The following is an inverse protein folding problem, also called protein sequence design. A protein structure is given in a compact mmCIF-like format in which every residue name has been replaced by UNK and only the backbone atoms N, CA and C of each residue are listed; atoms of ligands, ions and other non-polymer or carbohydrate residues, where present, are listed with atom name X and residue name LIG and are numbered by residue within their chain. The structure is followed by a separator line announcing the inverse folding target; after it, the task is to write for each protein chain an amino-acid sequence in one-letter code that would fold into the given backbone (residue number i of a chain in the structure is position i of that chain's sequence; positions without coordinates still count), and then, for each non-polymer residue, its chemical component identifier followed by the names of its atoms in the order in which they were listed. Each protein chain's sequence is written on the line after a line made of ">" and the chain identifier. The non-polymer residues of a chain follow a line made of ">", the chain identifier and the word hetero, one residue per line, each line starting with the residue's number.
data_IF_362432567088
#
_entry.id   IF_362432567088
#
_cell.length_a   1.000
_cell.length_b   1.000
_cell.length_c   1.000
_cell.angle_alpha   90.00
_cell.angle_beta   90.00
_cell.angle_gamma   90.00
#
_symmetry.space_group_name_H-M   'P 1'
#
loop_
_entity.id
_entity.type
_entity.pdbx_description
1 polymer ?
#
# COMPACT_ATOMS: atom_id res chain seq x y z
N UNK A 1 17.86 -3.34 14.61
CA UNK A 1 17.46 -2.24 13.19
C UNK A 1 16.73 -1.34 13.71
N UNK A 2 16.96 0.59 13.13
CA UNK A 2 16.51 1.35 13.31
C UNK A 2 14.88 1.43 12.94
N UNK A 3 14.17 2.35 13.38
CA UNK A 3 13.03 2.50 12.93
C UNK A 3 12.68 2.68 10.83
N UNK A 4 13.79 4.03 11.01
CA UNK A 4 13.72 4.58 10.48
C UNK A 4 14.36 3.61 8.59
N UNK A 5 14.75 3.08 9.31
CA UNK A 5 15.63 1.24 8.14
C UNK A 5 14.53 0.67 7.66
N UNK A 6 13.93 0.36 8.73
CA UNK A 6 12.82 -0.36 8.72
C UNK A 6 11.26 0.09 7.45
N UNK A 7 11.28 1.57 7.85
CA UNK A 7 10.02 1.94 6.97
C UNK A 7 10.26 2.24 5.51
N UNK A 8 12.03 2.35 5.23
CA UNK A 8 12.82 2.32 3.39
C UNK A 8 13.00 0.63 3.37
N UNK A 9 13.02 -0.69 4.57
CA UNK A 9 12.79 -1.87 3.78
C UNK A 9 11.56 -1.99 3.35
N UNK A 10 10.58 -1.74 4.03
CA UNK A 10 8.96 -1.78 3.87
C UNK A 10 8.80 -1.58 2.11
N UNK A 11 8.85 -0.44 2.15
CA UNK A 11 8.53 0.63 0.89
C UNK A 11 9.44 -0.22 -0.29
N UNK A 12 10.90 -0.96 -0.14
CA UNK A 12 11.88 -1.84 -0.64
C UNK A 12 11.15 -2.92 -0.97
N UNK A 13 10.52 -3.73 -0.40
CA UNK A 13 9.85 -4.92 -0.17
C UNK A 13 8.73 -4.75 -1.08
N UNK A 14 7.98 -3.43 -1.24
CA UNK A 14 6.61 -3.43 -2.49
C UNK A 14 7.40 -3.27 -3.42
N UNK A 15 8.47 -2.83 -3.77
CA UNK A 15 9.12 -2.38 -5.42
C UNK A 15 9.83 -3.51 -5.72
N UNK A 16 10.39 -4.21 -4.49
CA UNK A 16 10.78 -5.66 -4.93
C UNK A 16 10.22 -7.14 -4.55
N UNK A 17 8.80 -7.25 -5.07
CA UNK A 17 8.16 -8.30 -4.50
C UNK A 17 8.24 -9.62 -4.22
N UNK A 18 9.66 -9.95 -4.99
CA UNK A 18 10.43 -11.44 -5.62
C UNK A 18 11.54 -11.33 -4.73
N UNK A 19 12.14 -10.34 -4.67
CA UNK A 19 13.24 -10.39 -3.53
C UNK A 19 13.22 -10.93 -2.35
N UNK A 20 14.40 -11.24 -2.05
CA UNK A 20 14.60 -11.94 -0.38
C UNK A 20 14.45 -11.05 0.25
N UNK A 21 14.20 -11.29 1.85
CA UNK A 21 14.81 -9.80 3.15
C UNK A 21 15.99 -9.53 2.92
N UNK A 22 16.70 -10.48 3.02
CA UNK A 22 18.28 -10.27 2.66
C UNK A 22 18.43 -9.29 1.29
N UNK A 23 18.13 -10.01 0.11
CA UNK A 23 18.75 -9.06 -1.21
C UNK A 23 17.97 -7.49 -0.87
N UNK A 24 16.42 -7.38 -0.60
CA UNK A 24 15.99 -6.25 -0.43
C UNK A 24 17.05 -5.08 0.43
N UNK A 25 17.24 -5.83 1.73
CA UNK A 25 18.17 -5.08 2.94
C UNK A 25 19.48 -4.62 2.02
N UNK A 26 20.37 -5.64 1.47
CA UNK A 26 21.32 -5.05 0.72
C UNK A 26 21.51 -3.98 -0.30
N UNK A 27 20.52 -4.34 -0.62
CA UNK A 27 20.59 -3.39 -2.26
C UNK A 27 19.88 -2.07 -0.92
N UNK A 28 19.70 -2.16 0.04
CA UNK A 28 18.89 -0.52 1.01
C UNK A 28 20.31 -0.05 1.50
N UNK A 29 20.91 -0.84 1.87
CA UNK A 29 22.44 -0.81 2.22
C UNK A 29 22.86 0.47 1.33
N UNK A 30 23.28 -0.74 0.45
CA UNK A 30 24.21 0.02 -0.86
C UNK A 30 23.30 1.57 -1.16
N UNK A 31 22.25 1.63 -1.28
CA UNK A 31 21.43 2.69 -1.64
C UNK A 31 21.85 3.95 -0.77
N UNK A 32 21.30 3.63 0.63
CA UNK A 32 21.69 4.68 1.43
C UNK A 32 23.34 5.00 1.90
N UNK A 33 23.88 4.11 1.80
CA UNK A 33 25.37 4.03 2.05
C UNK A 33 25.57 5.41 0.61
N UNK A 34 24.97 5.25 -0.27
CA UNK A 34 25.73 6.45 -1.51
C UNK A 34 24.78 7.61 -1.14
N UNK A 35 23.42 7.50 -1.39
CA UNK A 35 22.78 8.58 -0.64
C UNK A 35 23.04 9.66 0.63
N UNK A 36 23.66 8.73 1.91
CA UNK A 36 23.26 9.82 2.86
C UNK A 36 24.51 9.47 3.86
N UNK A 37 25.52 8.68 2.99
CA UNK A 37 27.05 9.16 3.42
C UNK A 37 27.11 7.96 4.79
N UNK A 38 26.24 7.44 4.95
CA UNK A 38 26.17 6.06 5.65
C UNK A 38 27.04 5.40 5.77
N UNK A 39 27.86 5.36 6.94
CA UNK A 39 28.91 4.41 7.00
C UNK A 39 29.06 2.81 6.40
N UNK A 40 30.08 2.20 6.11
CA UNK A 40 29.72 0.21 5.60
C UNK A 40 29.70 -0.34 6.74
N UNK A 41 29.15 0.11 8.25
CA UNK A 41 29.74 -0.60 9.39
C UNK A 41 28.18 -1.79 9.45
N UNK A 42 27.23 -1.13 8.67
CA UNK A 42 26.52 -1.94 9.22
C UNK A 42 26.47 -2.77 7.99
N UNK A 43 26.97 -4.02 8.75
CA UNK A 43 26.80 -5.98 8.02
C UNK A 43 25.20 -5.92 7.94
N UNK A 44 25.24 -7.16 7.03
CA UNK A 44 24.11 -7.19 6.62
C UNK A 44 23.33 -7.75 7.73
N UNK A 45 21.89 -7.62 8.40
CA UNK A 45 21.68 -8.65 9.14
C UNK A 45 20.99 -9.49 8.76
N UNK A 46 20.82 -10.41 9.58
CA UNK A 46 19.73 -11.87 9.09
C UNK A 46 17.89 -11.64 8.70
N UNK A 47 17.75 -12.15 8.11
CA UNK A 47 16.30 -12.75 7.70
C UNK A 47 15.66 -12.39 8.94
N UNK A 48 15.71 -13.20 9.82
CA UNK A 48 14.94 -13.59 11.47
C UNK A 48 15.51 -11.82 12.00
N UNK A 49 16.73 -11.18 12.36
CA UNK A 49 16.84 -10.05 12.40
C UNK A 49 15.69 -9.08 12.06
N UNK A 50 15.69 -9.04 10.53
CA UNK A 50 15.03 -7.88 9.84
C UNK A 50 13.33 -8.20 10.41
N UNK A 51 12.71 -9.59 10.18
CA UNK A 51 11.54 -9.88 10.42
C UNK A 51 11.23 -9.15 11.63
N UNK A 52 11.99 -9.41 12.87
CA UNK A 52 11.85 -8.99 14.21
C UNK A 52 11.47 -7.60 14.29
N UNK A 53 12.37 -7.07 13.92
CA UNK A 53 12.27 -5.55 13.74
C UNK A 53 10.98 -5.02 12.88
N UNK A 54 10.91 -5.62 11.53
CA UNK A 54 9.74 -4.84 11.06
C UNK A 54 8.26 -5.74 11.76
N UNK A 55 8.04 -6.79 12.69
CA UNK A 55 7.32 -6.96 13.33
C UNK A 55 7.20 -5.66 14.56
N UNK A 56 8.66 -4.94 15.01
CA UNK A 56 8.11 -4.06 16.43
C UNK A 56 8.22 -2.96 15.50
N UNK A 57 8.58 -3.11 14.39
CA UNK A 57 7.75 -1.84 13.37
C UNK A 57 6.43 -1.26 13.65
N UNK A 58 5.66 -2.15 13.08
CA UNK A 58 4.06 -2.58 12.99
C UNK A 58 3.84 -1.40 11.89
N UNK A 59 2.38 -1.67 11.13
CA UNK A 59 1.41 -1.11 10.42
C UNK A 59 1.91 0.92 10.62
N UNK A 60 1.48 0.96 11.97
CA UNK A 60 1.51 2.59 12.19
C UNK A 60 2.13 3.42 11.48
N UNK A 61 3.41 3.13 11.67
CA UNK A 61 4.65 4.14 10.90
C UNK A 61 4.46 4.21 9.45
N UNK A 62 3.64 2.97 8.67
CA UNK A 62 3.89 2.67 7.68
C UNK A 62 2.86 3.69 6.85
N UNK A 63 1.49 3.99 7.63
CA UNK A 63 0.13 3.92 7.81
C UNK A 63 0.46 5.91 7.99
N UNK A 64 0.80 6.35 8.70
CA UNK A 64 1.04 7.51 8.41
C UNK A 64 2.00 8.27 7.45
N UNK A 65 3.02 7.44 7.45
CA UNK A 65 3.56 7.63 5.77
C UNK A 65 2.94 8.17 4.77
N UNK A 66 2.40 6.86 4.45
CA UNK A 66 1.26 6.76 3.44
C UNK A 66 0.08 8.41 3.56
N UNK A 67 -0.59 8.45 4.61
CA UNK A 67 -1.15 9.67 4.58
C UNK A 67 -0.55 11.02 4.43
N UNK A 68 0.90 11.28 4.80
CA UNK A 68 1.52 12.36 5.10
C UNK A 68 1.96 12.56 3.10
N UNK A 69 2.10 11.44 2.52
CA UNK A 69 2.71 11.52 0.94
C UNK A 69 1.25 11.55 -0.09
N UNK A 70 0.03 10.98 0.50
CA UNK A 70 -0.98 10.48 -0.07
C UNK A 70 -1.76 12.12 -0.41
N UNK A 71 -1.44 12.67 -1.43
CA UNK A 71 -1.34 14.30 -1.96
C UNK A 71 -1.78 14.24 -3.30
N UNK A 72 -2.85 14.93 -3.62
CA UNK A 72 -2.57 15.33 -5.30
C UNK A 72 -1.31 16.12 -5.82
N UNK A 73 -1.16 15.08 -7.34
CA UNK A 73 0.04 15.70 -7.21
C UNK A 73 0.19 16.69 -8.66
N UNK A 74 -0.83 16.65 -9.49
CA UNK A 74 -1.22 17.24 -10.88
C UNK A 74 -1.72 18.73 -9.98
N UNK A 75 -0.69 19.81 -10.97
CA UNK A 75 -0.70 21.18 -10.72
C UNK A 75 -2.21 21.67 -11.80
N UNK A 76 -2.19 23.03 -11.84
CA UNK A 76 -3.24 23.74 -12.59
C UNK A 76 -2.64 23.47 -14.02
N UNK A 77 -1.48 23.39 -14.10
CA UNK A 77 -0.86 23.34 -15.23
C UNK A 77 -0.99 22.03 -15.87
N UNK A 78 -1.41 21.04 -15.62
CA UNK A 78 -1.67 19.44 -16.12
C UNK A 78 -3.41 19.53 -16.84
N UNK A 79 -3.80 19.94 -17.80
CA UNK A 79 -4.78 20.85 -18.19
C UNK A 79 -5.70 19.14 -18.01
N UNK A 80 -5.01 17.76 -18.28
CA UNK A 80 -5.92 16.91 -18.34
C UNK A 80 -6.14 16.08 -17.09
N UNK A 81 -5.86 16.47 -16.19
CA UNK A 81 -5.91 16.46 -14.46
C UNK A 81 -7.61 16.86 -14.48
N UNK A 82 -8.11 17.60 -15.18
CA UNK A 82 -9.17 18.52 -14.26
C UNK A 82 -10.61 18.49 -15.89
N UNK A 83 -11.50 18.47 -15.10
CA UNK A 83 -12.88 18.64 -16.30
C UNK A 83 -13.50 19.46 -15.89
N UNK A 84 -13.97 20.72 -16.61
CA UNK A 84 -14.39 21.39 -15.99
C UNK A 84 -14.44 21.94 -14.18
N UNK A 85 -13.38 22.47 -14.78
CA UNK A 85 -12.15 22.72 -13.71
C UNK A 85 -12.73 22.18 -12.45
N UNK A 86 -12.69 20.97 -12.20
CA UNK A 86 -12.83 19.65 -10.92
C UNK A 86 -11.72 18.89 -11.62
N UNK A 87 -11.08 18.49 -10.72
CA UNK A 87 -9.89 17.51 -10.31
C UNK A 87 -10.57 16.40 -10.84
N UNK A 88 -10.06 15.63 -11.76
CA UNK A 88 -10.69 14.10 -11.85
C UNK A 88 -9.77 12.91 -11.22
N UNK A 89 -10.51 12.23 -10.25
CA UNK A 89 -10.26 11.12 -9.06
C UNK A 89 -11.15 10.06 -9.23
N UNK A 90 -10.50 8.63 -9.34
CA UNK A 90 -11.26 7.62 -9.65
C UNK A 90 -11.13 6.89 -8.31
N UNK A 91 -12.21 5.98 -8.42
CA UNK A 91 -11.93 4.93 -6.84
C UNK A 91 -12.08 3.32 -7.46
N UNK A 92 -11.58 2.50 -7.31
CA UNK A 92 -11.58 0.88 -7.33
C UNK A 92 -11.10 0.34 -6.31
N UNK A 93 -11.69 -0.82 -6.65
CA UNK A 93 -11.04 -2.23 -5.76
C UNK A 93 -10.70 -3.09 -6.14
N UNK A 94 -9.41 -3.78 -5.64
CA UNK A 94 -8.71 -4.85 -5.92
C UNK A 94 -8.39 -5.86 -4.53
N UNK A 95 -8.17 -6.98 -4.95
CA UNK A 95 -7.79 -8.00 -4.23
C UNK A 95 -6.33 -8.37 -4.31
N UNK A 96 -5.68 -8.49 -2.49
CA UNK A 96 -4.47 -9.10 -2.89
C UNK A 96 -4.06 -10.13 -2.29
N UNK A 97 -3.34 -11.91 -2.61
CA UNK A 97 -3.07 -12.57 -1.61
C UNK A 97 -2.14 -12.17 -0.56
N UNK A 98 -2.34 -12.30 0.80
CA UNK A 98 -1.40 -12.36 1.76
C UNK A 98 -1.10 -13.39 2.25
N UNK A 99 0.23 -13.08 2.89
CA UNK A 99 1.29 -14.32 3.94
C UNK A 99 -0.13 -15.91 4.11
N UNK A 100 0.03 -17.05 4.02
CA UNK A 100 -0.51 -17.98 4.57
C UNK A 100 -0.37 -18.04 5.79
N UNK A 101 -0.82 -17.56 7.11
CA UNK A 101 -0.50 -17.34 8.49
C UNK A 101 -1.99 -17.26 9.02
N UNK A 102 -1.99 -17.67 10.13
CA UNK A 102 -3.32 -18.16 10.90
C UNK A 102 -3.84 -16.71 11.35
N UNK A 103 -3.08 -15.80 11.76
CA UNK A 103 -3.67 -14.34 11.99
C UNK A 103 -4.31 -13.78 10.55
N UNK A 104 -3.62 -14.47 9.51
CA UNK A 104 -3.92 -13.32 8.10
C UNK A 104 -5.38 -14.39 8.01
N UNK A 105 -5.61 -15.79 8.08
CA UNK A 105 -6.39 -16.07 7.69
C UNK A 105 -7.45 -15.84 8.69
N UNK A 106 -7.76 -15.19 9.72
CA UNK A 106 -8.69 -15.33 10.85
C UNK A 106 -9.30 -13.73 10.15
N UNK A 107 -8.11 -12.80 10.00
CA UNK A 107 -8.84 -11.41 9.68
C UNK A 107 -9.06 -11.41 8.47
N UNK A 108 -8.49 -11.87 7.16
CA UNK A 108 -8.91 -11.33 5.40
C UNK A 108 -9.82 -11.83 4.98
N UNK A 109 -9.87 -13.75 6.03
CA UNK A 109 -9.99 -15.17 5.72
C UNK A 109 -10.13 -14.96 3.84
N UNK A 110 -10.20 -16.59 3.60
CA UNK A 110 -9.88 -16.67 2.02
C UNK A 110 -11.41 -16.89 1.04
N UNK A 111 -11.76 -15.98 0.36
CA UNK A 111 -12.56 -16.47 -1.10
C UNK A 111 -12.53 -18.02 -1.13
N UNK A 112 -14.16 -18.07 -1.37
CA UNK A 112 -14.88 -19.51 -1.71
C UNK A 112 -14.23 -19.74 -3.27
N UNK A 113 -13.57 -20.92 -3.50
CA UNK A 113 -13.77 -21.29 -4.88
C UNK A 113 -15.28 -22.00 -5.68
N UNK A 114 -15.44 -21.77 -6.60
CA UNK A 114 -16.59 -22.61 -7.15
C UNK A 114 -16.71 -24.19 -7.30
N UNK A 115 -15.47 -24.84 -6.85
CA UNK A 115 -15.55 -26.45 -6.75
C UNK A 115 -15.57 -26.72 -5.26
N UNK A 116 -15.62 -25.91 -4.00
CA UNK A 116 -15.79 -26.08 -2.83
C UNK A 116 -14.83 -26.31 -1.99
N UNK A 117 -13.27 -25.69 -3.08
CA UNK A 117 -11.90 -25.67 -2.27
C UNK A 117 -11.78 -24.19 -1.79
N UNK A 118 -11.14 -24.11 -0.76
CA UNK A 118 -10.85 -22.64 -0.76
C UNK A 118 -9.33 -21.77 -1.16
N UNK A 119 -9.52 -20.73 -1.34
CA UNK A 119 -8.39 -20.48 -2.21
C UNK A 119 -7.22 -20.24 -1.33
N UNK A 120 -6.21 -20.63 -2.03
CA UNK A 120 -4.71 -20.90 -1.25
C UNK A 120 -4.17 -20.06 -0.14
N UNK A 121 -4.59 -19.11 -0.60
CA UNK A 121 -4.56 -17.37 0.14
C UNK A 121 -5.23 -17.18 1.16
N UNK A 122 -5.29 -16.43 1.95
CA UNK A 122 -6.09 -15.08 2.55
C UNK A 122 -5.83 -14.58 2.05
N UNK A 123 -7.09 -13.29 1.56
CA UNK A 123 -7.24 -12.20 0.55
C UNK A 123 -7.14 -10.86 1.09
N UNK A 124 -7.01 -9.86 1.15
CA UNK A 124 -7.10 -8.66 1.49
C UNK A 124 -7.81 -7.92 0.46
N UNK A 125 -9.02 -6.96 0.84
CA UNK A 125 -9.49 -6.35 -0.23
C UNK A 125 -8.94 -5.31 0.17
N UNK A 126 -8.67 -3.83 -1.00
CA UNK A 126 -8.36 -3.19 -1.06
C UNK A 126 -9.13 -1.86 -1.94
N UNK A 127 -9.53 -0.79 -1.37
CA UNK A 127 -10.52 -0.22 -2.20
C UNK A 127 -9.47 0.92 -2.07
N UNK A 128 -8.84 1.99 -3.50
CA UNK A 128 -7.86 3.36 -3.48
C UNK A 128 -8.91 4.54 -4.12
N UNK A 129 -8.62 5.73 -3.93
CA UNK A 129 -8.82 6.73 -4.68
C UNK A 129 -7.87 7.16 -4.81
N UNK A 130 -8.03 7.23 -6.17
CA UNK A 130 -6.48 7.82 -6.80
C UNK A 130 -6.89 9.14 -7.80
N UNK A 131 -5.84 9.86 -8.53
CA UNK A 131 -5.80 10.97 -9.16
C UNK A 131 -5.88 10.21 -10.45
N UNK A 132 -6.53 10.67 -11.45
CA UNK A 132 -6.87 9.91 -12.80
C UNK A 132 -5.27 10.55 -13.60
N UNK A 133 -4.98 11.75 -13.88
CA UNK A 133 -3.86 11.96 -14.59
C UNK A 133 -2.33 11.29 -13.83
N UNK A 134 -2.41 11.46 -12.66
CA UNK A 134 -0.63 10.81 -11.92
C UNK A 134 -0.56 9.59 -11.75
N UNK A 135 -2.00 9.05 -11.47
CA UNK A 135 -2.04 7.71 -10.84
C UNK A 135 -1.69 7.95 -9.40
N UNK A 136 -1.86 9.52 -8.46
CA UNK A 136 -1.33 9.22 -7.30
C UNK A 136 -2.18 9.10 -6.53
N UNK A 137 -2.14 7.81 -5.32
CA UNK A 137 -3.24 7.07 -4.72
C UNK A 137 -3.24 8.36 -3.09
N UNK A 138 -4.52 9.12 -3.28
CA UNK A 138 -4.54 9.82 -2.20
C UNK A 138 -5.23 9.53 -1.06
N UNK A 139 -6.19 8.23 -0.99
CA UNK A 139 -6.56 7.21 0.04
C UNK A 139 -6.76 6.09 -0.24
N UNK A 140 -6.51 5.45 0.78
CA UNK A 140 -6.91 3.78 0.57
C UNK A 140 -7.43 3.04 2.08
N UNK A 141 -8.18 2.30 1.82
CA UNK A 141 -8.80 1.46 3.06
C UNK A 141 -8.42 0.15 2.30
N UNK A 142 -7.95 -0.77 3.82
CA UNK A 142 -7.89 -2.41 3.44
C UNK A 142 -8.96 -2.79 4.25
N UNK A 143 -9.27 -3.51 4.00
CA UNK A 143 -9.89 -4.67 5.01
C UNK A 143 -10.29 -6.55 4.33
N UNK A 144 -11.09 -7.02 5.25
CA UNK A 144 -11.54 -8.63 4.94
C UNK A 144 -12.13 -8.70 3.39
N UNK A 145 -11.47 -10.10 2.96
CA UNK A 145 -12.02 -10.50 1.67
C UNK A 145 -13.88 -10.42 1.57
N UNK A 146 -14.26 -10.55 3.08
CA UNK A 146 -15.78 -10.58 2.57
C UNK A 146 -16.43 -8.94 3.14
N UNK A 147 -15.65 -7.81 3.40
CA UNK A 147 -16.23 -6.86 3.22
C UNK A 147 -16.41 -6.41 1.42
N UNK A 148 -17.64 -6.02 1.86
CA UNK A 148 -17.93 -5.09 0.09
C UNK A 148 -16.88 -3.89 0.26
N UNK A 149 -16.84 -3.42 -1.06
CA UNK A 149 -16.23 -2.46 -1.90
C UNK A 149 -16.99 -1.20 -1.04
N UNK A 150 -18.03 -1.10 -1.63
CA UNK A 150 -18.89 0.01 -0.68
C UNK A 150 -19.21 0.05 0.49
N UNK A 151 -18.70 -0.86 1.48
CA UNK A 151 -18.40 -0.76 2.71
C UNK A 151 -17.07 0.40 3.14
N UNK A 152 -15.92 0.05 2.39
CA UNK A 152 -15.03 0.02 2.39
C UNK A 152 -14.69 1.73 1.65
N UNK A 153 -15.79 1.82 0.76
CA UNK A 153 -15.88 2.80 -0.17
C UNK A 153 -16.37 4.25 1.19
N UNK A 154 -17.52 3.72 1.74
CA UNK A 154 -17.61 4.74 2.84
C UNK A 154 -16.71 5.43 3.78
N UNK A 155 -15.80 4.69 3.76
CA UNK A 155 -14.41 5.41 4.59
C UNK A 155 -13.86 6.28 3.81
N UNK A 156 -13.75 5.75 2.64
CA UNK A 156 -13.17 7.22 1.46
C UNK A 156 -13.90 8.40 1.02
N UNK A 157 -14.71 8.76 1.12
CA UNK A 157 -16.09 9.47 0.95
C UNK A 157 -15.32 11.19 1.22
N UNK A 158 -14.93 10.86 2.72
CA UNK A 158 -14.29 12.43 3.53
C UNK A 158 -13.14 12.80 2.67
N UNK A 159 -12.36 12.21 2.06
CA UNK A 159 -11.32 12.40 1.29
C UNK A 159 -11.71 12.98 -0.03
N UNK A 160 -12.90 13.43 -0.56
CA UNK A 160 -13.54 13.97 -1.60
C UNK A 160 -13.95 15.52 -1.48
N UNK A 161 -13.29 16.47 -1.83
CA UNK A 161 -13.55 17.77 -1.54
C UNK A 161 -14.63 18.25 -2.72
N UNK A 162 -14.73 19.12 -2.45
CA UNK A 162 -16.13 20.00 -3.35
C UNK A 162 -15.72 20.05 -5.25
N UNK A 163 -14.55 20.14 -5.02
CA UNK A 163 -13.25 20.53 -5.97
C UNK A 163 -12.91 19.64 -6.68
N UNK A 164 -13.53 18.66 -6.32
CA UNK A 164 -13.34 17.27 -7.20
C UNK A 164 -14.27 16.13 -7.80
N UNK A 165 -13.98 15.59 -8.93
CA UNK A 165 -15.04 14.54 -10.12
C UNK A 165 -14.78 13.37 -9.60
N UNK A 166 -15.58 12.28 -8.91
CA UNK A 166 -15.53 10.91 -8.77
C UNK A 166 -15.85 10.37 -9.93
N UNK A 167 -14.99 9.76 -10.85
CA UNK A 167 -15.21 8.09 -11.32
C UNK A 167 -15.44 7.36 -10.46
N UNK A 168 -16.08 6.19 -10.84
CA UNK A 168 -16.32 4.69 -10.33
C UNK A 168 -16.64 4.26 -11.50
N UNK A 169 -16.80 3.29 -11.47
CA UNK A 169 -17.73 2.00 -12.03
C UNK A 169 -19.54 2.05 -12.09
N UNK A 170 -19.87 0.72 -12.15
CA UNK A 170 -21.32 0.46 -12.04
C UNK A 170 -21.40 -0.88 -10.80
N UNK A 171 -20.23 -0.99 -10.54
CA UNK A 171 -20.04 -1.96 -8.96
C UNK A 171 -19.85 -1.13 -7.35
N UNK A 172 -19.78 -0.03 -7.51
CA UNK A 172 -19.60 0.83 -6.29
C UNK A 172 -21.12 1.91 -6.52
#
# INVERSE_FOLDING_TARGET
>A
LPARVMAYFAIGMALDASGSYEDVMAQLIDGLAWASGWSQEFGLPSASAIFQARARLGAEPIRRLFERVAVPLAGPEMARAFLAGRRMVAIDGTTLDVADTAANEEFFTRPPHSRGEASAFPQARIVALAECATHAVLAARIGAYKQSEAALTRDLVDHLGPSMLLIADRGF
#
